data_IF_397509144902
#
_entry.id   IF_397509144902
#
_cell.length_a   1.000
_cell.length_b   1.000
_cell.length_c   1.000
_cell.angle_alpha   90.00
_cell.angle_beta   90.00
_cell.angle_gamma   90.00
#
_symmetry.space_group_name_H-M   'P 1'
#
loop_
_entity.id
_entity.type
_entity.pdbx_description
1 polymer ?
#
# COMPACT_ATOMS: atom_id res chain seq x y z
N UNK A 1 10.99 3.31 -3.85
CA UNK A 1 9.99 2.46 -3.73
C UNK A 1 8.54 3.48 -3.84
N UNK A 2 7.52 3.28 -4.17
CA UNK A 2 6.44 3.87 -4.68
C UNK A 2 5.38 3.72 -3.58
N UNK A 3 5.12 5.37 -2.35
CA UNK A 3 3.27 5.24 -2.56
C UNK A 3 2.61 5.50 -3.47
N UNK A 4 2.08 3.96 -3.86
CA UNK A 4 1.33 4.05 -4.67
C UNK A 4 -0.24 3.91 -4.82
N UNK A 5 -0.59 3.92 -3.20
CA UNK A 5 -1.71 4.33 -2.76
C UNK A 5 -1.82 5.29 -1.90
N UNK A 6 -3.24 6.60 -1.92
CA UNK A 6 -3.38 7.82 -1.13
C UNK A 6 -4.83 7.21 -0.83
N UNK A 7 -5.54 7.01 0.94
CA UNK A 7 -6.11 6.60 0.94
C UNK A 7 -6.79 7.81 1.83
N UNK A 8 -8.33 8.00 1.80
CA UNK A 8 -9.01 9.09 2.65
C UNK A 8 -10.16 8.63 3.07
N UNK A 9 -9.98 9.18 4.81
CA UNK A 9 -11.51 8.59 4.90
C UNK A 9 -11.85 9.37 5.95
N UNK A 10 -12.49 10.39 5.14
CA UNK A 10 -13.60 11.51 6.40
C UNK A 10 -14.12 11.38 7.54
N UNK A 11 -14.39 12.27 8.70
CA UNK A 11 -14.69 12.45 9.39
C UNK A 11 -14.76 11.10 11.15
N UNK A 12 -15.46 11.12 11.89
CA UNK A 12 -14.61 10.45 13.03
C UNK A 12 -14.08 9.29 12.92
N UNK A 13 -13.75 8.97 11.73
CA UNK A 13 -13.50 7.21 11.75
C UNK A 13 -11.95 7.32 11.48
N UNK A 14 -10.99 6.79 12.45
CA UNK A 14 -9.81 6.36 11.92
C UNK A 14 -9.42 5.85 11.41
N UNK A 15 -8.87 6.36 9.91
CA UNK A 15 -8.28 6.37 8.49
C UNK A 15 -7.64 5.04 8.64
N UNK A 16 -7.05 4.42 9.87
CA UNK A 16 -6.22 3.38 9.20
C UNK A 16 -7.15 1.87 9.91
N UNK A 17 -8.03 2.06 11.18
CA UNK A 17 -9.18 1.29 10.76
C UNK A 17 -10.11 1.07 10.15
N UNK A 18 -10.48 2.17 9.47
CA UNK A 18 -11.47 1.47 8.01
C UNK A 18 -10.56 1.00 7.20
N UNK A 19 -9.02 1.53 6.77
CA UNK A 19 -8.18 0.57 6.27
C UNK A 19 -7.94 -1.01 6.58
N UNK A 20 -8.11 -1.17 7.83
CA UNK A 20 -7.62 -2.52 8.77
C UNK A 20 -9.07 -3.29 8.38
N UNK A 21 -9.89 -2.98 8.64
CA UNK A 21 -11.56 -3.97 8.09
C UNK A 21 -11.99 -3.84 6.62
N UNK A 22 -11.31 -3.12 5.80
CA UNK A 22 -11.38 -3.53 4.27
C UNK A 22 -10.39 -4.98 4.18
N UNK A 23 -9.52 -5.14 4.60
CA UNK A 23 -8.40 -6.26 4.54
C UNK A 23 -8.88 -7.33 5.78
N UNK A 24 -9.28 -6.90 7.07
CA UNK A 24 -10.03 -7.84 7.68
C UNK A 24 -11.25 -9.12 7.41
N UNK A 25 -12.08 -8.81 6.47
CA UNK A 25 -12.63 -9.80 5.38
C UNK A 25 -11.83 -10.83 5.11
N UNK A 26 -10.63 -11.22 5.12
CA UNK A 26 -9.82 -12.38 4.47
C UNK A 26 -9.34 -13.07 5.60
N UNK A 27 -10.73 -14.54 5.99
CA UNK A 27 -10.09 -15.04 6.88
C UNK A 27 -8.80 -16.54 6.11
N UNK A 28 -7.51 -15.41 6.43
CA UNK A 28 -6.42 -16.11 6.73
C UNK A 28 -5.07 -15.46 6.77
N UNK A 29 -5.51 -13.95 6.70
CA UNK A 29 -4.60 -12.77 7.04
C UNK A 29 -4.16 -12.75 8.91
N UNK A 30 -2.49 -13.17 9.16
CA UNK A 30 -2.16 -12.95 9.96
C UNK A 30 -1.64 -11.23 9.76
N UNK A 31 -2.42 -10.87 10.26
CA UNK A 31 -2.42 -9.28 10.77
C UNK A 31 -0.94 -9.36 12.04
N UNK A 32 0.56 -9.36 11.44
CA UNK A 32 1.64 -8.92 12.35
C UNK A 32 2.12 -7.65 12.52
N UNK A 33 1.47 -6.93 13.38
CA UNK A 33 1.53 -6.08 14.05
C UNK A 33 3.05 -5.71 13.74
N UNK A 34 3.69 -6.89 13.89
CA UNK A 34 5.42 -6.20 13.88
C UNK A 34 5.64 -7.69 13.01
N UNK A 35 5.96 -8.27 11.90
CA UNK A 35 6.96 -9.32 11.65
C UNK A 35 8.13 -8.70 11.36
N UNK A 36 9.44 -8.94 11.80
CA UNK A 36 10.71 -8.02 11.76
C UNK A 36 11.41 -7.90 10.69
N UNK A 37 10.52 -7.92 9.26
CA UNK A 37 10.99 -8.04 7.98
C UNK A 37 11.52 -7.05 7.22
N UNK A 38 10.70 -5.62 8.09
CA UNK A 38 10.56 -4.37 7.36
C UNK A 38 11.64 -3.11 7.77
N UNK A 39 12.40 -3.72 7.13
CA UNK A 39 13.88 -2.37 6.60
C UNK A 39 13.20 -1.29 5.88
N UNK A 40 11.54 -1.47 5.26
CA UNK A 40 11.06 -0.74 4.67
C UNK A 40 10.50 0.56 5.70
N UNK A 41 11.49 1.45 5.13
CA UNK A 41 10.44 3.11 5.42
C UNK A 41 10.34 4.45 4.61
N UNK A 42 9.33 5.32 5.01
CA UNK A 42 8.87 5.68 3.95
C UNK A 42 9.44 7.23 4.79
N UNK A 43 10.35 8.32 3.87
CA UNK A 43 10.30 9.66 4.32
C UNK A 43 9.26 10.28 4.82
N UNK A 44 9.18 10.95 6.18
CA UNK A 44 8.10 11.44 6.48
C UNK A 44 8.62 13.43 6.54
N UNK A 45 8.12 14.17 6.06
CA UNK A 45 8.85 15.38 5.84
C UNK A 45 8.46 16.13 7.17
N UNK A 46 8.03 15.83 7.88
CA UNK A 46 7.52 16.56 8.90
C UNK A 46 8.55 16.24 10.18
N UNK A 47 8.79 15.43 10.58
CA UNK A 47 9.85 14.21 11.53
C UNK A 47 11.36 14.62 10.73
N UNK A 48 11.00 14.86 9.27
CA UNK A 48 12.20 14.75 8.69
C UNK A 48 12.99 13.47 8.76
N UNK A 49 12.31 12.52 9.39
CA UNK A 49 12.79 10.94 9.18
C UNK A 49 12.35 9.70 8.55
N UNK A 50 13.01 8.72 8.66
CA UNK A 50 12.51 7.54 7.90
C UNK A 50 11.41 6.76 8.86
N UNK A 51 10.36 6.62 8.59
CA UNK A 51 9.61 6.49 9.63
C UNK A 51 9.07 4.79 9.14
N UNK A 52 8.67 3.82 9.99
CA UNK A 52 8.45 2.59 9.80
C UNK A 52 7.02 2.75 9.68
N UNK A 53 6.10 1.44 8.79
CA UNK A 53 5.00 1.50 8.79
C UNK A 53 4.51 1.28 9.81
N UNK A 54 2.83 1.95 10.18
CA UNK A 54 1.94 1.27 11.13
C UNK A 54 1.51 0.20 11.01
N UNK A 55 1.35 -0.50 9.91
CA UNK A 55 0.96 -1.82 9.83
C UNK A 55 1.22 -2.36 8.36
N UNK A 56 1.89 -3.38 8.29
CA UNK A 56 2.13 -4.73 7.39
C UNK A 56 1.47 -5.88 7.02
N UNK A 57 1.09 -6.31 6.29
CA UNK A 57 -0.23 -6.88 6.05
C UNK A 57 0.47 -7.83 4.73
N UNK A 58 0.63 -8.87 5.13
CA UNK A 58 0.99 -9.92 3.92
C UNK A 58 -0.25 -10.73 3.52
N UNK A 59 -0.53 -11.52 2.58
CA UNK A 59 -2.00 -12.14 1.83
C UNK A 59 -0.37 -13.26 1.75
N UNK A 60 -0.90 -14.29 2.33
CA UNK A 60 -0.40 -15.48 2.40
C UNK A 60 -1.57 -16.49 1.46
N UNK A 61 -0.54 -16.70 -0.03
CA UNK A 61 -1.44 -17.73 -1.01
C UNK A 61 -0.53 -18.56 -1.47
N UNK A 62 -0.75 -19.54 -1.50
CA UNK A 62 -0.26 -21.00 -2.15
C UNK A 62 0.30 -20.42 -3.82
N UNK A 63 1.77 -20.08 -3.63
CA UNK A 63 2.12 -19.39 -4.96
C UNK A 63 3.19 -18.86 -4.75
N UNK A 64 3.85 -18.08 -6.14
CA UNK A 64 5.23 -17.85 -5.88
C UNK A 64 5.42 -16.51 -5.28
N UNK A 65 3.91 -15.51 -5.99
CA UNK A 65 4.08 -14.44 -5.24
C UNK A 65 2.56 -13.91 -4.57
N UNK A 66 3.01 -13.18 -3.90
CA UNK A 66 2.04 -12.51 -3.00
C UNK A 66 2.13 -11.42 -2.16
N UNK A 67 0.78 -10.56 -2.29
CA UNK A 67 0.66 -9.33 -2.03
C UNK A 67 1.05 -8.95 -0.64
N UNK A 68 1.50 -7.87 -1.05
CA UNK A 68 2.55 -7.25 0.67
C UNK A 68 1.65 -6.19 0.64
N UNK A 69 1.06 -5.55 1.37
CA UNK A 69 0.97 -4.22 1.84
C UNK A 69 1.45 -3.44 3.02
N UNK A 70 2.40 -2.16 3.15
CA UNK A 70 2.97 -0.92 4.18
C UNK A 70 1.92 -0.21 4.43
N UNK A 71 1.22 0.28 5.15
CA UNK A 71 0.79 1.43 5.47
C UNK A 71 1.16 2.34 6.50
N UNK A 72 0.86 3.88 6.24
CA UNK A 72 1.61 5.22 6.81
C UNK A 72 0.46 5.85 7.57
N UNK A 73 0.16 5.87 8.15
CA UNK A 73 -1.14 6.80 9.12
C UNK A 73 -0.20 8.46 8.11
N UNK A 74 -1.06 9.29 7.73
CA UNK A 74 -0.51 10.95 7.53
C UNK A 74 -1.34 11.68 8.71
N UNK A 75 -2.36 11.75 8.78
CA UNK A 75 -2.99 12.42 9.77
C UNK A 75 -4.04 11.37 9.91
N UNK A 76 -5.01 12.01 10.85
CA UNK A 76 -6.57 11.26 11.31
C UNK A 76 -7.06 10.46 10.20
N UNK A 77 -7.30 11.40 8.78
CA UNK A 77 -8.20 11.22 7.84
C UNK A 77 -7.52 10.50 6.59
N UNK A 78 -5.70 10.59 6.66
CA UNK A 78 -5.13 10.33 5.17
C UNK A 78 -4.14 9.11 5.77
N UNK A 79 -4.15 7.95 4.94
CA UNK A 79 -2.83 7.15 4.90
C UNK A 79 -2.34 6.88 3.35
N UNK A 80 -0.75 6.82 3.48
CA UNK A 80 -0.46 6.59 2.48
C UNK A 80 -0.11 5.07 2.42
N UNK A 81 -0.23 4.10 1.26
CA UNK A 81 -0.07 2.97 1.15
C UNK A 81 0.73 2.50 0.11
N UNK A 82 1.75 1.74 0.18
CA UNK A 82 2.66 0.96 -0.86
C UNK A 82 2.25 -0.47 -0.66
N UNK A 83 1.80 -1.12 -1.80
CA UNK A 83 1.24 -2.38 -1.90
C UNK A 83 2.60 -2.67 -3.39
N UNK A 84 3.18 -3.94 -3.22
CA UNK A 84 3.93 -4.87 -3.53
C UNK A 84 3.16 -6.12 -3.80
N UNK A 85 4.16 -7.33 -4.64
CA UNK A 85 4.40 -8.57 -4.28
C UNK A 85 5.66 -8.91 -3.53
N UNK A 86 5.43 -9.96 -2.93
CA UNK A 86 6.62 -10.05 -2.64
C UNK A 86 7.05 -11.95 -3.14
N UNK A 87 8.19 -12.19 -3.36
CA UNK A 87 8.22 -13.32 -4.47
C UNK A 87 9.13 -14.32 -4.00
N UNK A 88 8.41 -15.45 -3.86
CA UNK A 88 9.48 -16.81 -3.00
C UNK A 88 10.43 -17.23 -3.65
N UNK A 89 11.32 -16.16 -4.74
CA UNK A 89 12.37 -16.94 -4.51
C UNK A 89 14.08 -16.29 -4.03
N UNK A 90 14.43 -17.18 -3.59
CA UNK A 90 15.60 -16.69 -2.56
C UNK A 90 17.16 -16.05 -3.60
N UNK A 91 17.19 -16.27 -4.81
CA UNK A 91 18.07 -15.53 -5.74
C UNK A 91 17.66 -14.40 -6.04
N UNK A 92 16.37 -13.91 -5.69
CA UNK A 92 15.20 -12.10 -5.70
C UNK A 92 15.15 -11.96 -4.63
N UNK A 93 15.24 -11.78 -3.15
CA UNK A 93 14.95 -10.99 -2.71
C UNK A 93 14.89 -9.52 -2.61
N UNK A 94 15.49 -8.87 -3.59
CA UNK A 94 15.04 -7.42 -4.27
C UNK A 94 14.40 -7.15 -5.63
N UNK A 95 13.61 -7.93 -5.62
CA UNK A 95 12.43 -7.87 -6.86
C UNK A 95 10.97 -7.12 -6.20
N UNK A 96 11.16 -5.70 -5.81
CA UNK A 96 9.93 -4.97 -5.94
C UNK A 96 9.89 -4.27 -7.38
N UNK A 97 9.58 -5.21 -8.35
CA UNK A 97 9.96 -4.56 -9.75
C UNK A 97 8.24 -3.80 -9.88
N UNK A 98 8.57 -3.38 -10.66
CA UNK A 98 7.71 -2.17 -11.65
C UNK A 98 6.47 -2.81 -11.58
N UNK A 99 6.57 -3.66 -12.64
CA UNK A 99 5.28 -4.20 -13.20
C UNK A 99 4.34 -5.06 -12.14
N UNK A 100 5.40 -5.51 -11.24
CA UNK A 100 4.66 -5.91 -9.57
C UNK A 100 4.24 -4.92 -9.19
N UNK A 101 4.32 -3.60 -8.87
CA UNK A 101 3.39 -2.35 -8.37
C UNK A 101 1.70 -2.44 -9.10
N UNK A 102 2.34 -2.12 -10.29
CA UNK A 102 0.88 -2.17 -10.85
C UNK A 102 -0.21 -2.98 -10.65
N UNK A 103 -0.02 -4.17 -10.88
CA UNK A 103 -0.29 -5.80 -10.77
C UNK A 103 -0.59 -5.95 -9.10
N UNK A 104 0.15 -5.88 -7.89
CA UNK A 104 -0.72 -5.29 -6.43
C UNK A 104 -1.80 -4.30 -6.15
N UNK A 105 -1.30 -3.11 -6.42
CA UNK A 105 -2.11 -2.24 -6.55
C UNK A 105 -3.52 -2.64 -6.99
N UNK A 106 -3.94 -2.98 -8.15
CA UNK A 106 -4.87 -3.63 -8.77
C UNK A 106 -5.79 -4.47 -7.95
N UNK A 107 -5.20 -5.68 -7.41
CA UNK A 107 -5.40 -6.76 -6.46
C UNK A 107 -5.92 -5.51 -5.12
N UNK A 108 -4.99 -5.24 -4.35
CA UNK A 108 -5.68 -4.42 -3.58
C UNK A 108 -6.71 -3.71 -3.44
N UNK A 109 -6.63 -2.92 -4.62
CA UNK A 109 -8.12 -2.06 -4.99
C UNK A 109 -9.16 -2.90 -5.40
N UNK A 110 -8.88 -3.58 -5.85
CA UNK A 110 -10.47 -4.90 -5.89
C UNK A 110 -11.19 -5.45 -4.41
N UNK A 111 -10.33 -5.04 -3.17
CA UNK A 111 -10.56 -4.95 -1.85
C UNK A 111 -11.45 -3.83 -1.62
N UNK A 112 -11.44 -3.22 -1.91
CA UNK A 112 -12.05 -1.93 -1.55
C UNK A 112 -12.79 -1.05 -2.52
N UNK A 113 -13.38 -2.20 -3.44
CA UNK A 113 -14.73 -2.07 -4.39
C UNK A 113 -15.85 -2.26 -3.59
N UNK A 114 -16.05 -2.49 -2.41
CA UNK A 114 -17.24 -2.44 -1.86
C UNK A 114 -17.82 -0.76 -1.82
N UNK A 115 -19.08 -0.36 -1.52
CA UNK A 115 -19.57 0.61 -2.33
C UNK A 115 -19.54 1.77 -1.58
N UNK A 116 -18.48 1.78 -0.46
CA UNK A 116 -18.23 2.70 -0.01
C UNK A 116 -17.20 3.37 -0.08
N UNK A 117 -16.48 3.20 -1.30
CA UNK A 117 -15.37 3.51 -1.68
C UNK A 117 -15.28 4.13 -3.02
N UNK A 118 -15.04 5.18 -3.18
CA UNK A 118 -14.85 5.87 -4.40
C UNK A 118 -13.12 5.98 -5.03
N UNK A 119 -13.13 5.97 -6.52
CA UNK A 119 -11.73 5.71 -7.06
C UNK A 119 -11.60 6.95 -7.39
N UNK A 120 -10.94 8.09 -7.39
CA UNK A 120 -10.83 9.55 -8.12
C UNK A 120 -9.73 9.33 -9.30
N UNK A 121 -10.32 9.36 -10.35
CA UNK A 121 -9.38 9.48 -11.89
C UNK A 121 -9.34 10.95 -12.45
N UNK A 122 -8.76 10.69 -13.48
CA UNK A 122 -7.58 10.22 -13.43
C UNK A 122 -6.59 11.04 -12.29
N UNK A 123 -5.23 10.36 -11.65
CA UNK A 123 -4.49 10.41 -10.95
C UNK A 123 -2.99 10.15 -11.26
N UNK A 124 -2.42 10.85 -10.24
CA UNK A 124 -1.04 10.40 -10.86
C UNK A 124 -0.26 10.84 -9.67
N UNK A 125 0.97 10.52 -8.58
CA UNK A 125 1.81 10.67 -7.61
C UNK A 125 3.18 11.16 -8.06
N UNK A 126 3.48 12.46 -7.75
CA UNK A 126 5.11 12.95 -7.92
C UNK A 126 5.75 12.39 -6.81
N UNK A 127 6.06 11.42 -7.13
CA UNK A 127 6.96 10.06 -6.35
C UNK A 127 8.53 11.15 -6.39
N UNK A 128 9.00 12.92 -6.39
CA UNK A 128 9.71 13.58 -6.28
C UNK A 128 11.61 12.44 -6.73
N UNK A 129 11.60 11.73 -7.55
CA UNK A 129 12.64 10.76 -8.05
C UNK A 129 12.98 11.42 -9.60
N UNK A 130 14.26 10.79 -9.74
CA UNK A 130 14.51 11.00 -10.80
C UNK A 130 13.93 10.19 -12.11
N UNK A 131 13.93 10.13 -13.34
CA UNK A 131 13.15 9.50 -14.30
C UNK A 131 13.91 7.97 -14.94
N UNK A 132 14.86 7.79 -14.64
CA UNK A 132 15.36 6.66 -14.16
C UNK A 132 15.22 5.50 -13.33
N UNK A 133 15.30 6.33 -11.89
CA UNK A 133 14.46 5.37 -10.99
C UNK A 133 13.05 5.12 -11.25
N UNK A 134 12.13 6.07 -12.09
CA UNK A 134 10.88 5.78 -12.03
C UNK A 134 10.93 4.68 -13.43
N UNK A 135 11.74 5.07 -14.40
CA UNK A 135 11.72 3.54 -15.32
C UNK A 135 11.96 2.15 -14.98
N UNK A 136 12.59 2.26 -13.52
CA UNK A 136 12.95 1.24 -13.36
C UNK A 136 11.93 0.26 -12.31
N UNK A 137 10.84 1.71 -11.70
CA UNK A 137 9.80 1.20 -11.19
C UNK A 137 8.56 0.74 -11.91
N UNK A 138 8.47 0.90 -13.44
CA UNK A 138 7.57 0.50 -14.24
C UNK A 138 6.10 0.98 -13.75
N UNK A 139 5.15 0.68 -14.14
CA UNK A 139 3.81 1.33 -13.84
C UNK A 139 3.55 0.80 -12.24
N UNK A 140 3.66 1.95 -11.08
CA UNK A 140 3.14 2.16 -10.15
C UNK A 140 1.78 1.69 -9.52
N UNK A 141 0.89 1.81 -10.51
CA UNK A 141 -0.57 1.73 -10.35
C UNK A 141 -1.28 3.01 -9.66
N UNK A 142 -1.00 4.08 -9.36
CA UNK A 142 -1.30 5.52 -8.52
C UNK A 142 -3.00 5.45 -8.75
N UNK A 143 -2.93 4.99 -7.13
CA UNK A 143 -4.75 5.03 -7.35
C UNK A 143 -4.91 5.90 -5.83
N UNK A 144 -5.58 6.77 -5.94
CA UNK A 144 -6.38 7.52 -4.83
C UNK A 144 -7.70 7.14 -4.83
N UNK A 145 -7.75 6.20 -3.23
CA UNK A 145 -9.53 6.21 -3.09
C UNK A 145 -9.97 7.02 -1.49
N UNK A 146 -11.16 7.61 -1.40
CA UNK A 146 -12.07 7.88 -0.76
C UNK A 146 -12.92 7.40 -0.35
N UNK A 147 -13.16 7.14 1.08
CA UNK A 147 -14.29 7.00 1.67
C UNK A 147 -15.34 7.55 1.49
N UNK A 148 -16.73 7.42 0.91
CA UNK A 148 -17.99 8.31 0.88
C UNK A 148 -19.08 8.02 1.94
N UNK A 149 -18.96 6.81 2.92
CA UNK A 149 -19.92 6.70 3.45
C UNK A 149 -21.30 6.56 2.68
N UNK A 150 -22.73 6.20 3.51
CA UNK A 150 -23.66 6.79 3.28
C UNK A 150 -23.95 8.17 3.98
#
# INVERSE_FOLDING_TARGET
>A
MPINMHVTVPGDRDAVAAIEAEFAGLESLRWTQVFPDTAVRAWDSDSRALVAPEYSVRRPRFGDEWTHVHAWRVDADRVAVHAHLDVLDREFEYYHRGDHYDAATRRVRSHFSASEWRRKRPYSIDYRTGAETRAAWGETGDTKLEYVGD
#
